data_IF_322590028374
#
_entry.id   IF_322590028374
#
_cell.length_a   1.000
_cell.length_b   1.000
_cell.length_c   1.000
_cell.angle_alpha   90.00
_cell.angle_beta   90.00
_cell.angle_gamma   90.00
#
_symmetry.space_group_name_H-M   'P 1'
#
loop_
_entity.id
_entity.type
_entity.pdbx_description
1 polymer ?
#
# COMPACT_ATOMS: atom_id res chain seq x y z
N UNK A 1 -20.24 7.69 5.67
CA UNK A 1 -21.64 7.34 5.81
C UNK A 1 -22.25 6.33 4.69
N UNK A 2 -21.20 5.97 3.43
CA UNK A 2 -21.43 4.84 2.61
C UNK A 2 -21.18 3.37 2.72
N UNK A 3 -20.26 3.00 3.81
CA UNK A 3 -19.48 1.90 4.21
C UNK A 3 -20.44 0.75 5.02
N UNK A 4 -21.46 1.26 5.71
CA UNK A 4 -22.23 0.86 6.61
C UNK A 4 -23.31 0.26 5.64
N UNK A 5 -23.49 0.52 4.41
CA UNK A 5 -25.01 0.66 3.03
C UNK A 5 -24.20 -1.08 2.36
N UNK A 6 -22.75 -0.87 2.19
CA UNK A 6 -22.09 -2.07 1.76
C UNK A 6 -21.79 -3.39 2.23
N UNK A 7 -23.14 -4.07 3.00
CA UNK A 7 -22.91 -5.23 3.58
C UNK A 7 -22.05 -6.06 2.83
N UNK A 8 -22.25 -6.46 1.60
CA UNK A 8 -21.93 -7.84 0.77
C UNK A 8 -20.55 -7.22 0.60
N UNK A 9 -19.89 -6.18 0.86
CA UNK A 9 -18.79 -6.14 0.79
C UNK A 9 -18.62 -6.09 -1.01
N UNK A 10 -19.01 -5.37 -1.70
CA UNK A 10 -18.79 -5.32 -3.17
C UNK A 10 -18.21 -4.09 -3.49
N UNK A 11 -17.07 -4.60 -4.38
CA UNK A 11 -16.04 -3.24 -5.06
C UNK A 11 -17.15 -2.07 -5.30
N UNK A 12 -17.20 -0.96 -5.22
CA UNK A 12 -17.29 0.36 -6.28
C UNK A 12 -16.34 0.91 -6.96
N UNK A 13 -16.21 0.88 -7.90
CA UNK A 13 -15.40 1.83 -9.09
C UNK A 13 -16.28 2.78 -9.55
N UNK A 14 -15.20 4.21 -9.38
CA UNK A 14 -16.23 5.81 -9.37
C UNK A 14 -14.88 6.24 -10.83
N UNK A 15 -15.15 6.48 -11.99
CA UNK A 15 -14.64 7.29 -13.02
C UNK A 15 -15.68 8.83 -12.78
N UNK A 16 -14.31 9.39 -13.01
CA UNK A 16 -14.40 11.28 -12.28
C UNK A 16 -14.38 11.21 -13.86
N UNK A 17 -15.16 12.13 -14.59
CA UNK A 17 -14.97 13.01 -15.76
C UNK A 17 -15.19 14.15 -15.71
N UNK A 18 -13.42 14.62 -16.87
CA UNK A 18 -13.47 16.44 -16.70
C UNK A 18 -12.93 16.74 -15.09
N UNK A 19 -13.08 18.06 -15.54
CA UNK A 19 -12.50 19.17 -14.35
C UNK A 19 -13.87 19.12 -13.79
N UNK A 20 -15.09 19.01 -14.20
CA UNK A 20 -16.41 19.33 -13.19
C UNK A 20 -16.51 18.50 -12.34
N UNK A 21 -16.04 17.09 -12.31
CA UNK A 21 -16.08 15.61 -11.18
C UNK A 21 -15.61 16.30 -9.88
N UNK A 22 -16.16 15.76 -8.77
CA UNK A 22 -15.43 15.52 -7.39
C UNK A 22 -14.75 14.55 -7.56
N UNK A 23 -13.23 14.31 -8.16
CA UNK A 23 -12.79 14.08 -8.05
C UNK A 23 -12.34 13.11 -6.06
N UNK A 24 -12.16 14.30 -5.82
CA UNK A 24 -11.55 13.24 -3.54
C UNK A 24 -13.01 12.89 -3.50
N UNK A 25 -14.33 13.32 -4.04
CA UNK A 25 -15.65 12.62 -3.27
C UNK A 25 -15.17 11.29 -3.96
N UNK A 26 -15.17 11.06 -5.25
CA UNK A 26 -15.30 9.69 -5.92
C UNK A 26 -13.98 8.65 -5.17
N UNK A 27 -13.11 9.24 -4.87
CA UNK A 27 -11.78 8.90 -4.43
C UNK A 27 -12.24 7.87 -3.25
N UNK A 28 -12.59 9.05 -2.29
CA UNK A 28 -13.23 8.57 -1.17
C UNK A 28 -13.96 7.32 -0.66
N UNK A 29 -15.18 7.74 -2.01
CA UNK A 29 -16.33 6.52 -2.20
C UNK A 29 -15.82 5.54 -2.29
N UNK A 30 -14.58 5.01 -3.42
CA UNK A 30 -14.35 3.91 -3.91
C UNK A 30 -13.73 3.31 -3.00
N UNK A 31 -12.58 4.13 -2.52
CA UNK A 31 -11.14 3.41 -1.37
C UNK A 31 -12.42 2.99 -0.36
N UNK A 32 -13.47 3.62 0.27
CA UNK A 32 -14.04 3.03 1.50
C UNK A 32 -14.68 1.96 0.68
N UNK A 33 -15.01 1.74 -0.36
CA UNK A 33 -15.66 0.59 -0.74
C UNK A 33 -14.70 -0.40 -1.69
N UNK A 34 -13.60 -0.36 -1.16
CA UNK A 34 -12.80 -1.58 -1.51
C UNK A 34 -12.23 -1.70 -3.32
N UNK A 35 -12.51 -0.62 -3.68
CA UNK A 35 -11.94 -0.54 -4.81
C UNK A 35 -11.06 0.99 -4.95
N UNK A 36 -10.95 1.30 -6.31
CA UNK A 36 -10.12 2.83 -6.54
C UNK A 36 -11.14 3.55 -7.59
N UNK A 37 -10.83 4.91 -7.69
CA UNK A 37 -11.46 5.79 -8.60
C UNK A 37 -10.16 5.85 -9.49
N UNK A 38 -10.88 6.32 -10.83
CA UNK A 38 -10.16 6.52 -12.17
C UNK A 38 -10.43 8.10 -12.54
N UNK A 39 -9.76 8.75 -12.98
CA UNK A 39 -10.01 10.05 -13.91
C UNK A 39 -9.62 9.73 -15.29
N UNK A 40 -10.76 10.17 -15.86
CA UNK A 40 -10.46 10.42 -17.29
C UNK A 40 -10.92 11.71 -17.79
N UNK A 41 -9.52 12.06 -18.38
CA UNK A 41 -9.53 13.65 -19.00
C UNK A 41 -10.59 13.74 -20.32
N UNK A 42 -10.74 14.71 -20.50
CA UNK A 42 -11.52 15.39 -21.60
C UNK A 42 -10.68 15.59 -22.73
N UNK A 43 -10.55 14.75 -23.30
CA UNK A 43 -9.48 14.42 -24.60
C UNK A 43 -9.73 13.49 -25.87
N UNK A 44 -8.97 13.76 -26.81
CA UNK A 44 -9.64 13.09 -28.33
C UNK A 44 -9.02 11.02 -27.56
N UNK A 45 -8.86 10.66 -26.74
CA UNK A 45 -8.35 9.31 -26.14
C UNK A 45 -9.05 8.87 -24.89
N UNK A 46 -10.40 9.93 -24.27
CA UNK A 46 -11.00 9.68 -23.33
C UNK A 46 -11.74 8.48 -23.72
N UNK A 47 -11.74 8.20 -24.51
CA UNK A 47 -12.67 6.41 -24.88
C UNK A 47 -11.54 5.32 -24.63
N UNK A 48 -9.81 5.60 -25.07
CA UNK A 48 -9.80 4.42 -24.95
C UNK A 48 -9.18 4.08 -23.20
N UNK A 49 -9.45 5.96 -22.41
CA UNK A 49 -8.88 5.73 -20.75
C UNK A 49 -10.40 4.72 -20.49
N UNK A 50 -11.22 4.90 -21.40
CA UNK A 50 -12.77 3.95 -20.39
C UNK A 50 -12.76 2.61 -20.77
N UNK A 51 -11.88 2.12 -22.15
CA UNK A 51 -11.76 1.15 -22.55
C UNK A 51 -10.72 0.27 -21.63
N UNK A 52 -9.41 0.79 -22.07
CA UNK A 52 -8.50 0.18 -20.27
C UNK A 52 -8.96 0.39 -19.11
N UNK A 53 -10.01 1.12 -18.60
CA UNK A 53 -10.72 0.99 -17.30
C UNK A 53 -11.59 -0.73 -17.20
N UNK A 54 -12.07 -0.43 -18.35
CA UNK A 54 -13.06 -1.22 -17.94
C UNK A 54 -12.79 -2.88 -18.03
N UNK A 55 -11.28 -3.13 -19.43
CA UNK A 55 -10.42 -4.33 -19.74
C UNK A 55 -9.90 -4.33 -18.09
N UNK A 56 -9.39 -3.72 -17.56
CA UNK A 56 -9.01 -4.15 -15.88
C UNK A 56 -9.77 -4.80 -14.64
N UNK A 57 -11.00 -4.48 -15.02
CA UNK A 57 -12.49 -4.73 -14.16
C UNK A 57 -13.17 -5.76 -14.96
N UNK A 58 -12.92 -6.39 -16.06
CA UNK A 58 -13.90 -6.95 -16.76
C UNK A 58 -14.72 -8.08 -16.06
N UNK A 59 -12.95 -8.89 -16.04
CA UNK A 59 -12.98 -10.70 -15.98
C UNK A 59 -12.47 -10.34 -14.23
N UNK A 60 -13.67 -10.99 -13.24
CA UNK A 60 -13.15 -11.24 -12.26
C UNK A 60 -12.91 -12.83 -11.79
N UNK A 61 -11.98 -13.03 -11.45
CA UNK A 61 -11.46 -14.31 -11.60
C UNK A 61 -12.07 -15.20 -10.22
N UNK A 62 -11.61 -14.62 -8.39
CA UNK A 62 -11.55 -14.65 -7.82
C UNK A 62 -12.49 -13.81 -6.76
N UNK A 63 -13.25 -14.09 -5.27
CA UNK A 63 -13.77 -13.26 -4.72
C UNK A 63 -13.08 -13.52 -3.75
N UNK A 64 -13.49 -12.53 -2.35
CA UNK A 64 -13.07 -13.07 -1.02
C UNK A 64 -11.22 -13.56 -0.63
N UNK A 65 -10.41 -12.71 -1.45
CA UNK A 65 -9.11 -13.80 -1.44
C UNK A 65 -8.55 -13.13 0.12
N UNK A 66 -8.49 -14.17 0.88
CA UNK A 66 -7.83 -14.32 2.03
C UNK A 66 -6.50 -14.67 2.26
N UNK A 67 -5.51 -14.36 2.89
CA UNK A 67 -3.99 -14.96 3.06
C UNK A 67 -3.91 -14.69 4.77
N UNK A 68 -3.92 -15.85 4.53
CA UNK A 68 -3.76 -16.61 6.54
C UNK A 68 -2.48 -16.73 6.98
N UNK A 69 -2.22 -16.30 7.48
CA UNK A 69 -1.00 -16.33 8.35
C UNK A 69 -1.47 -17.09 9.79
N UNK A 70 -0.28 -18.26 9.75
CA UNK A 70 -0.27 -19.41 10.79
C UNK A 70 0.17 -18.26 12.08
N UNK A 71 1.36 -17.51 11.76
CA UNK A 71 2.15 -17.28 13.22
C UNK A 71 3.35 -16.30 12.22
N UNK A 72 4.19 -15.69 13.11
CA UNK A 72 5.57 -14.90 12.71
C UNK A 72 5.55 -13.78 12.04
N UNK A 73 4.31 -12.88 11.61
CA UNK A 73 4.36 -11.64 11.21
C UNK A 73 4.25 -10.66 12.07
N UNK A 74 4.93 -9.51 12.19
CA UNK A 74 4.87 -8.30 12.90
C UNK A 74 3.97 -7.20 12.75
N UNK A 75 3.81 -6.91 11.12
CA UNK A 75 3.06 -6.08 10.71
C UNK A 75 3.34 -6.73 9.26
N UNK A 76 1.98 -6.70 8.70
CA UNK A 76 1.31 -6.96 7.61
C UNK A 76 0.60 -5.64 6.76
N UNK A 77 0.51 -5.57 5.62
CA UNK A 77 0.24 -4.46 5.00
C UNK A 77 -1.84 -5.78 4.80
N UNK A 78 -2.67 -5.26 4.15
CA UNK A 78 -4.02 -5.90 3.71
C UNK A 78 -3.82 -7.05 3.58
N UNK A 79 -4.89 -8.27 4.34
CA UNK A 79 -4.68 -9.57 3.61
C UNK A 79 -5.81 -10.20 3.35
N UNK A 80 -6.87 -9.06 3.06
CA UNK A 80 -8.41 -9.87 2.76
C UNK A 80 -8.51 -8.39 1.37
N UNK A 81 -8.40 -9.03 -0.04
CA UNK A 81 -8.62 -8.58 -0.65
C UNK A 81 -10.74 -9.25 -1.87
N UNK A 82 -11.38 -8.09 -1.76
CA UNK A 82 -12.87 -8.41 -1.83
C UNK A 82 -12.76 -9.24 -3.59
N UNK A 83 -12.17 -8.75 -4.70
CA UNK A 83 -11.93 -9.35 -5.95
C UNK A 83 -10.68 -9.52 -6.59
N UNK A 84 -10.39 -10.51 -7.22
CA UNK A 84 -9.21 -10.66 -8.21
C UNK A 84 -9.39 -10.81 -9.62
N UNK A 85 -8.98 -9.55 -10.65
CA UNK A 85 -9.51 -9.63 -11.76
C UNK A 85 -8.36 -10.47 -12.37
N UNK A 86 -8.50 -10.55 -13.80
CA UNK A 86 -7.42 -11.26 -14.65
C UNK A 86 -6.46 -9.78 -15.44
N UNK A 87 -5.29 -10.57 -15.27
CA UNK A 87 -4.51 -9.53 -15.41
C UNK A 87 -4.16 -8.43 -14.46
N UNK A 88 -4.98 -8.53 -13.19
CA UNK A 88 -4.54 -8.20 -11.71
C UNK A 88 -3.92 -8.61 -10.77
N UNK A 89 -2.65 -7.96 -10.13
CA UNK A 89 -2.01 -8.55 -9.18
C UNK A 89 -1.88 -8.01 -7.36
N UNK A 90 -1.56 -8.70 -6.91
CA UNK A 90 -1.95 -8.62 -5.43
C UNK A 90 -0.47 -7.74 -4.97
N UNK A 91 -0.32 -7.22 -4.00
CA UNK A 91 1.23 -6.79 -3.26
C UNK A 91 0.97 -7.21 -1.43
N UNK A 92 1.38 -7.71 -0.62
CA UNK A 92 1.36 -7.98 0.58
C UNK A 92 2.83 -7.93 0.89
N UNK A 93 3.39 -6.54 1.84
CA UNK A 93 4.43 -6.42 2.22
C UNK A 93 3.97 -6.41 3.74
N UNK A 94 4.94 -7.21 4.66
CA UNK A 94 5.60 -7.19 5.89
C UNK A 94 6.94 -7.54 6.27
N UNK A 95 7.05 -7.71 7.87
CA UNK A 95 7.82 -8.00 8.82
C UNK A 95 7.94 -9.10 9.02
N UNK A 96 8.66 -10.11 8.73
CA UNK A 96 8.51 -11.88 9.17
C UNK A 96 9.43 -11.70 10.32
N UNK A 97 8.97 -12.51 11.46
CA UNK A 97 10.04 -13.34 12.59
C UNK A 97 10.59 -14.81 12.12
N UNK A 98 11.90 -15.04 12.52
CA UNK A 98 12.19 -16.25 12.33
C UNK A 98 11.30 -17.47 12.50
N UNK A 99 11.42 -18.25 11.67
CA UNK A 99 10.54 -19.70 11.60
C UNK A 99 9.25 -19.27 10.44
N UNK A 100 9.18 -18.20 9.50
CA UNK A 100 8.10 -17.66 8.74
C UNK A 100 7.93 -18.63 7.97
N UNK A 101 6.65 -18.97 7.80
CA UNK A 101 5.78 -20.29 6.75
C UNK A 101 5.07 -19.11 5.99
N UNK A 102 4.94 -20.22 4.66
CA UNK A 102 3.95 -19.42 3.63
C UNK A 102 2.37 -19.49 3.64
N UNK A 103 1.97 -18.38 3.65
CA UNK A 103 0.23 -18.45 3.71
C UNK A 103 -0.18 -19.34 3.43
N UNK A 104 -1.56 -20.00 3.62
CA UNK A 104 -1.90 -20.13 3.04
C UNK A 104 -3.01 -18.91 2.12
N UNK A 105 -3.26 -18.82 0.71
CA UNK A 105 -4.20 -17.85 0.16
C UNK A 105 -5.74 -18.75 -0.03
N UNK A 106 -6.67 -18.21 0.37
CA UNK A 106 -7.75 -19.02 0.29
C UNK A 106 -8.81 -17.75 -0.81
N UNK A 107 -9.36 -18.50 -2.00
CA UNK A 107 -10.43 -17.51 -2.79
C UNK A 107 -11.73 -17.80 -3.13
N UNK A 108 -12.65 -17.72 -3.39
CA UNK A 108 -13.62 -18.16 -4.08
C UNK A 108 -14.08 -18.00 -5.87
N UNK A 109 -13.65 -19.10 -6.65
CA UNK A 109 -14.18 -19.07 -7.73
C UNK A 109 -15.29 -19.38 -7.73
N UNK A 110 -15.92 -19.47 -9.20
CA UNK A 110 -17.02 -19.87 -9.51
C UNK A 110 -17.91 -21.36 -9.44
N UNK A 111 -16.75 -21.68 -9.36
CA UNK A 111 -16.84 -23.54 -8.48
C UNK A 111 -16.78 -23.82 -7.05
N UNK A 112 -16.46 -22.86 -6.37
CA UNK A 112 -16.32 -22.77 -4.78
C UNK A 112 -15.17 -22.09 -4.30
N UNK A 113 -14.67 -22.70 -3.17
CA UNK A 113 -13.52 -22.11 -2.55
C UNK A 113 -12.72 -22.83 -3.19
N UNK A 114 -10.90 -22.22 -3.34
CA UNK A 114 -9.72 -22.80 -3.98
C UNK A 114 -9.13 -22.21 -2.44
N UNK A 115 -8.07 -22.92 -2.92
CA UNK A 115 -6.60 -22.94 -2.04
C UNK A 115 -5.30 -22.98 -2.49
N UNK A 116 -4.90 -21.95 -2.28
CA UNK A 116 -3.17 -21.90 -2.98
C UNK A 116 -2.14 -21.97 -2.00
N UNK A 117 -1.15 -22.87 -2.41
CA UNK A 117 0.23 -22.39 -1.36
C UNK A 117 1.09 -21.58 -2.35
N UNK A 118 1.70 -20.63 -1.71
CA UNK A 118 2.93 -19.69 -2.60
C UNK A 118 3.83 -20.32 -2.23
N UNK A 119 5.19 -20.44 -2.75
CA UNK A 119 6.42 -20.61 -3.15
C UNK A 119 6.88 -19.24 -2.12
N UNK A 120 8.16 -19.83 -1.10
CA UNK A 120 8.79 -18.84 -0.67
C UNK A 120 10.43 -18.65 -1.45
N UNK A 121 10.30 -17.53 -1.44
CA UNK A 121 11.67 -16.57 -2.48
C UNK A 121 12.53 -15.74 -1.85
N UNK A 122 13.73 -16.02 -1.40
CA UNK A 122 14.53 -15.35 -0.61
C UNK A 122 15.15 -14.78 -1.30
N UNK A 123 14.96 -13.06 -1.33
CA UNK A 123 15.36 -12.06 -2.36
C UNK A 123 16.33 -11.36 -1.23
N UNK A 124 17.55 -10.76 -1.17
CA UNK A 124 18.57 -10.27 -0.23
C UNK A 124 18.31 -8.48 -0.12
N UNK A 125 18.62 -7.52 -0.92
CA UNK A 125 18.75 -6.57 -0.90
C UNK A 125 17.48 -5.42 -1.43
N UNK A 126 16.79 -5.45 -2.06
CA UNK A 126 15.78 -3.93 -2.31
C UNK A 126 14.41 -4.43 -1.51
N UNK A 127 13.50 -5.49 -0.84
CA UNK A 127 12.24 -5.90 -0.31
C UNK A 127 12.75 -4.81 0.77
N UNK A 128 13.21 -4.65 2.02
CA UNK A 128 12.88 -3.25 2.32
C UNK A 128 12.31 -2.15 2.27
N UNK A 129 12.90 -1.28 1.43
CA UNK A 129 12.54 0.10 0.43
C UNK A 129 11.29 -0.61 -0.03
N UNK A 130 10.78 -1.72 -0.85
CA UNK A 130 9.89 -1.82 -1.27
C UNK A 130 8.22 -2.10 -0.27
N UNK A 131 8.97 -2.79 1.06
CA UNK A 131 8.00 -2.54 1.86
C UNK A 131 7.84 -1.30 2.55
N UNK A 132 8.49 -0.39 2.76
CA UNK A 132 8.82 1.12 3.17
C UNK A 132 7.79 1.87 2.22
N UNK A 133 8.06 1.51 1.02
CA UNK A 133 7.37 2.36 0.10
C UNK A 133 5.64 2.15 -0.01
N UNK A 134 5.28 0.84 0.24
CA UNK A 134 4.50 -0.10 -0.26
C UNK A 134 3.43 0.53 1.14
N UNK A 135 4.07 0.65 2.50
CA UNK A 135 3.37 1.27 3.89
C UNK A 135 3.19 2.29 3.51
N UNK A 136 4.34 3.51 3.07
CA UNK A 136 4.08 4.34 3.10
C UNK A 136 2.75 4.90 2.08
N UNK A 137 2.80 4.11 1.19
CA UNK A 137 1.68 4.66 0.18
C UNK A 137 0.23 3.97 0.56
N UNK A 138 0.13 3.11 1.49
CA UNK A 138 -1.04 2.53 2.27
C UNK A 138 -1.44 3.41 3.43
N UNK A 139 -0.74 4.17 4.30
CA UNK A 139 -0.52 5.12 5.43
C UNK A 139 -1.48 6.11 4.30
N UNK A 140 -0.49 6.97 3.63
CA UNK A 140 -1.45 8.10 3.11
C UNK A 140 -3.21 7.71 2.30
N UNK A 141 -3.11 6.52 1.81
CA UNK A 141 -4.21 6.23 1.12
C UNK A 141 -5.48 5.80 2.40
N UNK A 142 -5.31 5.24 3.48
CA UNK A 142 -5.90 5.42 4.76
C UNK A 142 -5.96 6.49 5.23
N UNK A 143 -5.25 7.77 5.49
CA UNK A 143 -5.31 9.07 5.92
C UNK A 143 -6.60 9.71 5.25
N UNK A 144 -6.60 8.96 3.43
CA UNK A 144 -7.37 10.45 2.62
C UNK A 144 -9.25 9.46 2.97
N UNK A 145 -9.15 8.19 3.52
CA UNK A 145 -10.50 8.01 4.28
C UNK A 145 -10.93 8.27 5.41
N UNK A 146 -10.01 8.57 6.72
CA UNK A 146 -9.88 8.55 7.69
C UNK A 146 -9.71 10.14 9.00
N UNK A 147 -9.32 10.86 7.80
CA UNK A 147 -8.45 12.08 8.25
C UNK A 147 -7.75 12.03 9.60
N UNK A 148 -6.88 10.90 9.59
CA UNK A 148 -6.50 10.77 11.13
C UNK A 148 -4.70 11.57 10.84
N UNK A 149 -4.88 12.48 11.87
CA UNK A 149 -3.04 13.02 12.04
C UNK A 149 -2.15 12.33 12.27
N UNK A 150 -2.55 11.24 12.84
CA UNK A 150 -1.44 10.07 13.04
C UNK A 150 -0.70 9.10 12.18
N UNK A 151 -1.36 8.69 10.85
CA UNK A 151 -0.98 8.45 9.67
C UNK A 151 -0.33 9.07 9.09
N UNK A 152 -0.51 10.28 8.88
CA UNK A 152 0.49 11.34 8.13
C UNK A 152 1.93 11.26 8.98
N UNK A 153 2.00 11.37 10.31
CA UNK A 153 3.06 11.62 11.27
C UNK A 153 3.92 10.70 10.99
N UNK A 154 3.50 9.13 10.95
CA UNK A 154 4.10 7.86 10.75
C UNK A 154 4.31 7.83 9.33
N UNK A 155 3.68 8.17 8.18
CA UNK A 155 4.14 8.10 6.77
C UNK A 155 5.43 9.14 6.97
N UNK A 156 5.32 10.52 7.50
CA UNK A 156 6.76 11.41 7.16
C UNK A 156 7.63 10.24 7.55
N UNK A 157 7.66 9.98 9.05
CA UNK A 157 8.60 9.24 9.84
C UNK A 157 9.27 8.28 8.59
N UNK A 158 8.83 7.10 8.42
CA UNK A 158 8.97 6.53 7.24
C UNK A 158 10.01 7.14 5.98
N UNK A 159 9.12 7.54 5.74
CA UNK A 159 9.85 8.69 4.33
C UNK A 159 10.96 9.52 4.77
N UNK A 160 11.41 10.07 5.35
CA UNK A 160 13.04 10.43 5.98
C UNK A 160 13.56 9.16 6.58
N UNK A 161 12.87 8.79 6.80
CA UNK A 161 14.07 7.15 7.56
C UNK A 161 14.50 6.33 6.24
N UNK A 162 13.69 6.33 5.16
CA UNK A 162 14.24 5.58 3.74
C UNK A 162 14.55 6.39 2.70
N UNK A 163 14.44 7.58 2.93
CA UNK A 163 14.82 8.61 1.93
C UNK A 163 13.69 8.29 0.34
N UNK A 164 12.43 8.69 0.78
CA UNK A 164 11.39 8.75 -0.10
C UNK A 164 11.13 10.75 -0.09
N UNK A 165 10.80 10.74 -1.44
CA UNK A 165 10.04 12.06 -1.66
C UNK A 165 8.84 11.70 -1.71
N UNK A 166 7.50 12.37 -1.25
CA UNK A 166 6.20 11.64 -1.61
C UNK A 166 4.98 13.03 -0.61
N UNK A 167 3.86 12.32 -0.50
CA UNK A 167 2.81 13.93 -0.73
C UNK A 167 2.89 14.66 0.78
N UNK A 168 3.82 14.20 1.76
CA UNK A 168 4.63 14.14 2.64
C UNK A 168 5.91 14.91 3.21
N UNK A 169 6.98 14.38 2.21
CA UNK A 169 7.81 14.74 2.63
C UNK A 169 8.99 15.37 1.11
N UNK A 170 9.31 16.35 1.22
CA UNK A 170 9.94 16.91 -0.09
C UNK A 170 11.98 17.17 -0.27
N UNK A 171 11.82 17.16 -1.20
CA UNK A 171 13.79 17.16 -1.38
C UNK A 171 14.04 18.97 -1.70
N UNK A 172 14.12 19.36 -1.27
CA UNK A 172 15.06 20.49 -1.01
C UNK A 172 16.56 20.74 -1.50
N UNK A 173 16.80 21.42 -2.73
CA UNK A 173 18.26 21.70 -2.75
C UNK A 173 18.39 23.23 -2.83
N UNK A 174 19.85 23.30 -1.39
CA UNK A 174 19.92 24.73 -0.99
C UNK A 174 21.51 24.80 -2.23
N UNK A 175 21.36 26.14 -2.96
CA UNK A 175 22.79 26.47 -3.49
C UNK A 175 23.62 26.84 -2.31
N UNK A 176 25.00 26.65 -2.58
CA UNK A 176 25.89 26.94 -0.87
C UNK A 176 25.88 28.56 -1.28
N UNK A 177 25.71 29.28 -2.08
CA UNK A 177 25.93 30.73 -2.08
C UNK A 177 24.39 31.62 -1.54
N UNK A 178 23.84 31.53 -1.38
CA UNK A 178 22.18 31.24 -1.28
C UNK A 178 21.45 31.58 0.03
N UNK A 179 21.60 32.29 1.21
CA UNK A 179 20.70 32.60 2.82
C UNK A 179 19.80 32.57 2.48
N UNK A 180 18.75 31.73 2.02
CA UNK A 180 17.32 31.65 2.63
C UNK A 180 17.68 30.34 3.32
N UNK A 181 17.34 30.50 4.68
CA UNK A 181 16.98 29.66 5.01
C UNK A 181 15.56 29.49 5.49
N UNK A 182 15.01 28.22 4.99
CA UNK A 182 13.84 27.43 5.00
C UNK A 182 13.94 26.29 5.76
N UNK A 183 12.90 26.58 6.86
CA UNK A 183 12.84 26.22 8.23
C UNK A 183 12.43 24.56 7.89
N UNK A 184 13.66 23.57 7.49
CA UNK A 184 13.39 22.13 7.28
C UNK A 184 13.78 21.49 8.10
N UNK A 185 13.63 20.30 8.57
CA UNK A 185 14.00 18.82 9.16
C UNK A 185 14.97 18.24 8.18
N UNK A 186 15.95 18.10 8.40
CA UNK A 186 16.83 17.09 7.34
C UNK A 186 16.80 15.84 8.10
N UNK A 187 16.46 14.79 6.89
CA UNK A 187 16.35 13.51 7.18
C UNK A 187 17.66 12.54 7.25
N UNK A 188 18.96 13.67 7.51
CA UNK A 188 20.42 12.83 7.30
C UNK A 188 20.13 13.12 9.29
N UNK A 189 19.48 14.25 9.93
CA UNK A 189 20.25 14.04 11.31
C UNK A 189 19.32 13.03 12.06
N UNK A 190 18.48 12.54 11.42
CA UNK A 190 17.12 11.30 12.36
C UNK A 190 18.33 9.58 12.75
N UNK A 191 19.56 9.67 12.45
CA UNK A 191 20.51 9.07 11.74
C UNK A 191 20.97 8.89 13.11
N UNK A 192 21.76 9.93 13.81
CA UNK A 192 22.49 10.19 14.79
C UNK A 192 22.44 9.93 16.31
N UNK A 193 21.10 9.69 16.79
CA UNK A 193 20.86 9.43 18.29
C UNK A 193 19.97 8.51 18.29
N UNK A 194 20.82 6.96 18.08
CA UNK A 194 20.52 5.59 18.34
C UNK A 194 21.87 5.15 18.82
N UNK A 195 22.13 5.58 20.39
CA UNK A 195 23.28 5.44 21.26
C UNK A 195 23.17 4.28 21.49
N UNK A 196 24.27 3.69 21.04
CA UNK A 196 24.93 2.25 20.93
C UNK A 196 25.03 1.39 22.38
N UNK A 197 24.65 1.93 23.90
CA UNK A 197 25.51 1.81 24.85
C UNK A 197 23.80 1.28 25.85
N UNK A 198 22.80 0.91 25.12
CA UNK A 198 21.57 0.49 26.40
C UNK A 198 21.24 -0.84 25.85
N UNK A 199 21.52 -1.31 24.64
CA UNK A 199 20.47 -2.59 24.15
C UNK A 199 21.13 -3.75 23.89
N UNK A 200 22.70 -3.64 24.12
CA UNK A 200 23.06 -4.95 24.00
C UNK A 200 22.77 -6.12 24.69
N UNK A 201 21.74 -6.25 25.32
CA UNK A 201 20.81 -7.54 25.72
C UNK A 201 18.96 -7.74 25.58
N UNK A 202 18.99 -7.70 24.22
CA UNK A 202 17.81 -8.15 23.88
C UNK A 202 17.96 -8.98 22.29
N UNK A 203 18.35 -10.11 23.13
CA UNK A 203 18.29 -11.52 21.53
C UNK A 203 18.15 -10.56 19.81
N UNK A 204 19.50 -10.54 19.47
CA UNK A 204 19.58 -11.37 18.22
C UNK A 204 18.79 -11.79 16.82
N UNK A 205 17.41 -11.52 17.21
CA UNK A 205 16.40 -12.80 16.44
C UNK A 205 16.94 -11.90 14.82
N UNK A 206 17.67 -12.81 14.03
CA UNK A 206 17.57 -12.37 12.63
C UNK A 206 16.20 -12.00 12.30
N UNK A 207 15.34 -11.27 11.54
CA UNK A 207 13.88 -10.70 10.99
C UNK A 207 14.70 -11.11 9.86
N UNK A 208 13.88 -12.34 8.60
CA UNK A 208 13.75 -12.29 7.63
C UNK A 208 12.23 -10.95 7.08
N UNK A 209 12.53 -10.46 5.70
CA UNK A 209 11.36 -9.57 5.63
C UNK A 209 10.99 -10.33 4.15
N UNK A 210 9.79 -10.87 4.03
CA UNK A 210 8.78 -11.13 2.81
C UNK A 210 7.98 -10.63 2.35
N UNK A 211 7.90 -10.63 0.87
CA UNK A 211 7.15 -9.91 -0.03
C UNK A 211 6.72 -11.57 -0.80
N UNK A 212 5.00 -11.56 -0.75
CA UNK A 212 4.65 -12.61 -1.27
C UNK A 212 3.87 -11.69 -2.37
N UNK A 213 3.80 -12.41 -3.43
CA UNK A 213 3.24 -12.28 -4.80
C UNK A 213 2.93 -13.30 -5.35
N UNK A 214 1.73 -12.75 -5.50
CA UNK A 214 0.76 -13.97 -6.73
C UNK A 214 0.65 -13.64 -7.83
N UNK A 215 1.32 -14.61 -8.73
CA UNK A 215 0.71 -14.50 -10.53
C UNK A 215 -0.03 -15.20 -10.83
#
# INVERSE_FOLDING_TARGET
MTTSFNKRKVPIFSLSFGDGADRDFLQKLSLKNYAFSKHIYEASDASLQLEEFYKGISSPLLANVNFKYVNNVESVTTTIFPVLFYGSEFYISGIAIKGFQAPDVIGCGRVGSLKFKPNLLNVSNSLERLWAYLTIKKLLQDDKTNDDKGLKERALELALKYSFVTDVSSLVVVKPDSSSAVDTEDASKSVDHLDLRVKKKLIKKRLGKVLLTLL
#
